data_IF_616590636367
#
_entry.id   IF_616590636367
#
_cell.length_a   1.000
_cell.length_b   1.000
_cell.length_c   1.000
_cell.angle_alpha   90.00
_cell.angle_beta   90.00
_cell.angle_gamma   90.00
#
_symmetry.space_group_name_H-M   'P 1'
#
loop_
_entity.id
_entity.type
_entity.pdbx_description
1 polymer ?
#
# COMPACT_ATOMS: atom_id res chain seq x y z
N UNK A 1 13.37 30.79 -3.10
CA UNK A 1 13.06 29.26 -2.93
C UNK A 1 11.73 28.77 -2.97
N UNK A 2 11.17 28.53 -3.92
CA UNK A 2 9.72 27.84 -3.24
C UNK A 2 9.53 26.75 -2.04
N UNK A 3 8.65 26.46 -1.46
CA UNK A 3 8.87 25.16 -0.41
C UNK A 3 8.25 23.87 -1.33
N UNK A 4 9.04 23.43 -0.88
CA UNK A 4 8.80 21.65 -1.26
C UNK A 4 7.46 21.17 -0.95
N UNK A 5 6.34 21.17 -2.40
CA UNK A 5 5.24 20.73 -1.86
C UNK A 5 5.28 19.11 -2.12
N UNK A 6 5.60 18.27 -1.13
CA UNK A 6 5.32 16.85 -1.40
C UNK A 6 4.08 16.41 -1.98
N UNK A 7 2.79 16.58 -1.53
CA UNK A 7 1.51 16.69 -2.49
C UNK A 7 1.74 16.57 -4.06
N UNK A 8 1.84 17.73 -4.31
CA UNK A 8 2.20 18.32 -5.62
C UNK A 8 3.30 17.61 -6.58
N UNK A 9 4.93 17.31 -5.91
CA UNK A 9 5.79 16.42 -6.53
C UNK A 9 5.06 15.08 -6.45
N UNK A 10 4.72 14.09 -5.64
CA UNK A 10 4.07 13.25 -5.32
C UNK A 10 3.04 13.12 -6.47
N UNK A 11 2.33 13.48 -6.95
CA UNK A 11 1.10 13.57 -8.34
C UNK A 11 1.60 13.47 -9.23
N UNK A 12 2.50 14.32 -9.71
CA UNK A 12 3.65 14.49 -10.65
C UNK A 12 4.49 13.77 -11.43
N UNK A 13 4.97 12.98 -10.51
CA UNK A 13 5.88 11.85 -10.22
C UNK A 13 4.84 10.55 -10.80
N UNK A 14 4.00 10.05 -9.97
CA UNK A 14 2.91 9.43 -10.28
C UNK A 14 2.17 9.45 -11.26
N UNK A 15 1.55 10.80 -12.11
CA UNK A 15 1.49 11.41 -13.09
C UNK A 15 2.00 10.40 -14.69
N UNK A 16 3.69 10.71 -14.57
CA UNK A 16 4.11 10.72 -15.12
C UNK A 16 4.51 9.09 -15.54
N UNK A 17 4.52 8.54 -14.11
CA UNK A 17 4.71 6.66 -14.49
C UNK A 17 2.73 6.20 -14.97
N UNK A 18 2.23 6.85 -15.29
CA UNK A 18 0.95 5.98 -14.98
C UNK A 18 1.34 5.27 -16.22
N UNK A 19 1.45 5.11 -16.99
CA UNK A 19 1.22 4.07 -18.56
C UNK A 19 2.64 3.14 -18.42
N UNK A 20 3.76 3.42 -17.80
CA UNK A 20 4.68 2.15 -17.59
C UNK A 20 4.05 1.58 -16.08
N UNK A 21 3.41 1.85 -15.27
CA UNK A 21 2.85 1.25 -14.31
C UNK A 21 1.75 0.62 -14.84
N UNK A 22 1.31 1.22 -15.53
CA UNK A 22 -0.16 -0.12 -16.27
C UNK A 22 0.02 -0.83 -16.99
N UNK A 23 1.17 -0.76 -17.83
CA UNK A 23 1.95 -2.08 -18.71
C UNK A 23 1.97 -3.27 -17.42
N UNK A 24 2.73 -3.32 -16.12
CA UNK A 24 3.18 -4.35 -15.81
C UNK A 24 2.35 -4.77 -14.15
N UNK A 25 1.51 -3.72 -13.82
CA UNK A 25 0.63 -3.94 -13.11
C UNK A 25 -0.43 -5.08 -13.05
N UNK A 26 -0.95 -5.70 -14.12
CA UNK A 26 -1.29 -6.78 -14.25
C UNK A 26 -1.00 -8.23 -13.95
N UNK A 27 0.39 -8.01 -14.33
CA UNK A 27 1.60 -9.40 -14.22
C UNK A 27 2.00 -9.29 -12.92
N UNK A 28 2.15 -8.39 -11.99
CA UNK A 28 2.20 -8.15 -10.24
C UNK A 28 1.32 -9.22 -9.31
N UNK A 29 -0.18 -8.53 -9.97
CA UNK A 29 -1.08 -8.53 -9.03
C UNK A 29 -1.79 -10.18 -9.47
N UNK A 30 -1.65 -10.85 -10.68
CA UNK A 30 -1.73 -12.31 -11.46
C UNK A 30 -0.87 -13.35 -10.71
N UNK A 31 0.70 -12.98 -11.06
CA UNK A 31 1.24 -14.22 -11.03
C UNK A 31 2.79 -13.82 -10.27
N UNK A 32 3.05 -12.27 -10.30
CA UNK A 32 3.95 -11.70 -9.33
C UNK A 32 3.98 -11.47 -8.16
N UNK A 33 4.88 -10.31 -7.31
CA UNK A 33 4.92 -9.90 -6.13
C UNK A 33 3.78 -9.45 -5.34
N UNK A 34 2.40 -9.89 -5.79
CA UNK A 34 1.23 -8.96 -5.34
C UNK A 34 0.09 -10.28 -5.14
N UNK A 35 0.64 -11.53 -6.09
CA UNK A 35 -0.64 -12.64 -6.32
C UNK A 35 -1.21 -12.48 -5.08
N UNK A 36 -0.70 -13.43 -3.44
CA UNK A 36 -0.90 -13.77 -2.58
C UNK A 36 -1.61 -12.38 -1.51
N UNK A 37 -1.96 -11.08 -1.72
CA UNK A 37 -2.03 -10.22 -1.10
C UNK A 37 -3.84 -10.49 -0.58
N UNK A 38 -4.46 -10.70 -1.95
CA UNK A 38 -6.24 -10.49 -2.05
C UNK A 38 -6.13 -11.77 -1.09
N UNK A 39 -5.77 -13.27 -1.65
CA UNK A 39 -6.06 -14.62 -0.63
C UNK A 39 -5.29 -14.16 0.65
N UNK A 40 -4.08 -13.55 1.43
CA UNK A 40 -4.13 -12.94 2.42
C UNK A 40 -5.00 -12.18 3.19
N UNK A 41 -5.78 -11.18 2.37
CA UNK A 41 -6.88 -10.36 2.94
C UNK A 41 -8.53 -11.15 3.28
N UNK A 42 -8.43 -12.22 2.69
CA UNK A 42 -9.79 -12.98 2.79
C UNK A 42 -9.32 -13.88 3.79
N UNK A 43 -8.68 -14.01 4.40
CA UNK A 43 -8.38 -15.06 5.83
C UNK A 43 -8.88 -13.95 7.01
N UNK A 44 -9.12 -12.69 6.90
CA UNK A 44 -9.26 -11.65 8.23
C UNK A 44 -10.49 -11.20 7.73
N UNK A 45 -11.02 -11.17 6.76
CA UNK A 45 -12.29 -9.75 6.04
C UNK A 45 -13.12 -11.08 5.13
N UNK A 46 -14.48 -10.87 5.32
CA UNK A 46 -15.50 -11.70 5.07
C UNK A 46 -15.60 -11.22 3.58
N UNK A 47 -16.30 -11.73 2.31
CA UNK A 47 -16.70 -11.27 1.20
C UNK A 47 -18.08 -10.22 1.69
N UNK A 48 -18.14 -9.39 0.78
CA UNK A 48 -19.24 -8.62 0.67
C UNK A 48 -19.00 -7.37 1.78
N UNK A 49 -17.69 -7.41 2.40
CA UNK A 49 -16.80 -6.21 2.84
C UNK A 49 -16.61 -4.74 2.65
N UNK A 50 -16.66 -3.73 2.90
CA UNK A 50 -16.34 -2.93 2.27
C UNK A 50 -14.43 -2.18 2.21
N UNK A 51 -14.22 -2.75 1.11
CA UNK A 51 -12.52 -2.32 1.19
C UNK A 51 -12.20 -1.02 1.01
N UNK A 52 -11.35 -0.23 1.57
CA UNK A 52 -10.57 0.46 0.74
C UNK A 52 -9.20 0.54 -0.15
N UNK A 53 -8.57 0.75 -1.03
CA UNK A 53 -7.68 0.49 -1.75
C UNK A 53 -6.84 1.75 -1.79
N UNK A 54 -6.13 2.48 -0.33
CA UNK A 54 -5.21 3.36 -0.42
C UNK A 54 -4.05 3.67 -1.36
N UNK A 55 -4.10 4.47 -2.28
CA UNK A 55 -2.44 4.44 -3.36
C UNK A 55 -3.05 3.31 -4.56
N UNK A 56 -4.25 3.47 -5.07
CA UNK A 56 -4.68 2.26 -5.71
C UNK A 56 -4.11 1.89 -7.43
N UNK A 57 -3.62 3.20 -7.35
CA UNK A 57 -3.12 3.00 -8.74
C UNK A 57 -3.71 3.33 -9.98
N UNK A 58 -3.63 2.23 -11.03
CA UNK A 58 -4.61 2.12 -12.40
C UNK A 58 -5.62 1.46 -11.86
N UNK A 59 -5.63 0.45 -10.32
CA UNK A 59 -7.02 -0.36 -10.26
C UNK A 59 -6.79 -1.31 -10.15
N UNK A 60 -5.84 -2.03 -10.93
CA UNK A 60 -5.55 -3.44 -10.65
C UNK A 60 -5.78 -4.51 -9.85
N UNK A 61 -5.70 -3.63 -8.28
CA UNK A 61 -5.83 -4.05 -7.05
C UNK A 61 -7.11 -3.94 -6.35
N UNK A 62 -7.75 -3.10 -6.95
CA UNK A 62 -8.90 -2.97 -6.68
C UNK A 62 -10.07 -4.12 -7.20
N UNK A 63 -9.77 -4.21 -8.90
CA UNK A 63 -10.38 -5.07 -9.51
C UNK A 63 -9.95 -6.45 -8.77
N UNK A 64 -8.94 -6.68 -8.34
CA UNK A 64 -8.52 -8.33 -7.90
C UNK A 64 -9.48 -8.47 -6.02
N UNK A 65 -9.65 -7.36 -5.65
CA UNK A 65 -10.22 -7.08 -4.62
C UNK A 65 -11.75 -7.60 -4.79
N UNK A 66 -11.93 -6.60 -5.96
CA UNK A 66 -14.20 -7.09 -6.36
C UNK A 66 -14.22 -8.41 -6.63
N UNK A 67 -13.11 -8.65 -7.66
CA UNK A 67 -13.35 -10.38 -8.52
C UNK A 67 -13.66 -11.46 -6.97
N UNK A 68 -13.15 -11.02 -5.84
CA UNK A 68 -12.94 -11.53 -4.36
C UNK A 68 -14.02 -11.54 -3.72
N UNK A 69 -15.07 -10.73 -4.35
CA UNK A 69 -16.23 -10.12 -4.00
C UNK A 69 -16.60 -9.05 -2.71
N UNK A 70 -15.59 -7.98 -2.76
CA UNK A 70 -15.49 -7.29 -1.64
C UNK A 70 -16.42 -5.69 -2.54
N UNK A 71 -16.83 -5.15 -2.01
CA UNK A 71 -17.30 -3.75 -2.56
C UNK A 71 -16.13 -2.78 -2.11
N UNK A 72 -15.52 -2.20 -3.36
CA UNK A 72 -14.39 -1.09 -3.19
C UNK A 72 -14.40 -0.01 -3.18
N UNK A 73 -13.86 0.54 -2.82
CA UNK A 73 -13.17 2.31 -3.14
C UNK A 73 -11.94 2.25 -3.30
N UNK A 74 -11.74 2.50 -4.23
CA UNK A 74 -10.05 3.17 -4.57
C UNK A 74 -9.53 3.95 -4.27
N UNK A 75 -8.21 4.49 -3.75
CA UNK A 75 -8.20 5.96 -3.81
C UNK A 75 -6.86 6.42 -3.93
N UNK A 76 -6.72 7.38 -4.92
CA UNK A 76 -4.83 7.76 -5.36
C UNK A 76 -4.87 9.36 -5.59
N UNK A 77 -3.80 9.57 -5.67
CA UNK A 77 -3.34 11.46 -5.71
C UNK A 77 -3.52 11.83 -7.02
N UNK A 78 -2.48 10.72 -8.23
CA UNK A 78 -2.66 10.66 -9.14
C UNK A 78 -3.88 10.39 -10.22
N UNK A 79 -4.26 11.44 -11.19
CA UNK A 79 -5.43 11.43 -11.92
C UNK A 79 -5.24 10.82 -13.03
N UNK A 80 -4.05 10.87 -13.54
CA UNK A 80 -3.82 9.53 -14.50
C UNK A 80 -3.80 8.42 -14.03
N UNK A 81 -3.88 7.87 -12.92
CA UNK A 81 -3.81 6.61 -12.54
C UNK A 81 -5.10 6.08 -12.34
N UNK A 82 -6.00 6.95 -12.03
CA UNK A 82 -7.48 6.82 -11.66
C UNK A 82 -8.02 6.47 -13.17
N UNK A 83 -7.70 7.60 -13.77
CA UNK A 83 -8.44 7.61 -15.55
C UNK A 83 -7.82 6.15 -15.98
N UNK A 84 -6.69 5.46 -16.10
CA UNK A 84 -6.74 4.27 -16.31
C UNK A 84 -7.77 3.03 -15.51
N UNK A 85 -7.66 3.52 -14.21
CA UNK A 85 -8.64 2.68 -13.48
C UNK A 85 -10.10 2.53 -13.52
N UNK A 86 -10.51 3.65 -14.27
CA UNK A 86 -11.91 3.97 -14.77
C UNK A 86 -12.10 3.56 -15.69
N UNK A 87 -11.17 3.25 -16.39
CA UNK A 87 -11.34 3.41 -18.02
C UNK A 87 -11.35 1.78 -18.23
N UNK A 88 -10.63 0.69 -17.18
CA UNK A 88 -10.30 -1.03 -17.40
C UNK A 88 -12.44 -1.16 -16.85
N UNK A 89 -12.84 -2.11 -18.00
CA UNK A 89 -13.93 -2.23 -17.47
C UNK A 89 -14.52 -3.53 -16.55
N UNK A 90 -13.04 -4.19 -16.16
CA UNK A 90 -13.54 -4.57 -14.93
C UNK A 90 -13.56 -4.05 -13.21
N UNK A 91 -13.27 -2.85 -13.54
CA UNK A 91 -13.59 -1.79 -12.45
C UNK A 91 -14.79 -1.29 -12.21
N UNK A 92 -15.86 -1.53 -13.15
CA UNK A 92 -17.25 -1.29 -13.44
C UNK A 92 -18.09 -1.48 -12.10
N UNK A 93 -17.58 -1.89 -10.73
CA UNK A 93 -18.62 -1.90 -9.89
C UNK A 93 -17.64 -1.42 -8.57
N UNK A 94 -16.09 -0.43 -8.72
CA UNK A 94 -15.30 0.15 -7.95
C UNK A 94 -15.84 1.19 -7.98
N UNK A 95 -15.39 2.27 -6.98
CA UNK A 95 -15.70 3.38 -7.11
C UNK A 95 -13.97 3.85 -6.86
N UNK A 96 -13.61 5.25 -7.58
CA UNK A 96 -12.39 5.94 -7.44
C UNK A 96 -12.13 6.97 -7.16
N UNK A 97 -11.93 7.72 -6.35
CA UNK A 97 -11.59 9.28 -5.86
C UNK A 97 -10.26 9.84 -6.09
N UNK A 98 -9.73 10.83 -6.26
CA UNK A 98 -8.80 11.10 -6.34
C UNK A 98 -8.34 12.13 -4.85
N UNK A 99 -7.23 11.46 -3.97
CA UNK A 99 -7.31 12.07 -2.62
C UNK A 99 -5.56 12.07 -2.17
N UNK A 100 -5.44 12.56 -0.77
CA UNK A 100 -4.31 12.07 -0.47
C UNK A 100 -4.51 10.97 0.28
N UNK A 101 -3.73 10.05 1.06
CA UNK A 101 -3.49 9.19 1.66
C UNK A 101 -3.57 9.46 3.00
N UNK A 102 -3.30 10.77 4.03
CA UNK A 102 -3.72 11.08 4.32
C UNK A 102 -4.92 12.07 5.18
N UNK A 103 -5.11 12.49 4.06
CA UNK A 103 -6.79 12.67 4.15
C UNK A 103 -7.51 12.68 2.74
N UNK A 104 -8.27 11.10 3.20
CA UNK A 104 -8.84 10.64 2.21
C UNK A 104 -10.35 10.87 1.59
N UNK A 105 -10.90 11.30 2.40
CA UNK A 105 -12.20 12.68 2.46
C UNK A 105 -12.99 11.58 2.56
N UNK A 106 -13.30 10.36 3.00
CA UNK A 106 -13.92 8.91 3.57
C UNK A 106 -14.47 9.64 4.66
N UNK A 107 -15.82 8.95 4.58
CA UNK A 107 -16.53 9.05 6.27
C UNK A 107 -15.74 8.11 7.46
N UNK A 108 -15.60 8.83 8.88
CA UNK A 108 -15.44 7.52 10.22
C UNK A 108 -15.94 6.68 9.83
N UNK A 109 -15.65 5.32 10.75
CA UNK A 109 -15.32 4.25 10.55
C UNK A 109 -16.35 3.43 8.96
N UNK A 110 -16.36 3.96 8.17
CA UNK A 110 -16.91 3.28 6.79
C UNK A 110 -16.44 2.27 6.50
N UNK A 111 -15.06 1.61 6.97
CA UNK A 111 -14.41 0.18 6.09
C UNK A 111 -14.33 -0.67 6.69
N UNK A 112 -14.46 -1.87 6.53
CA UNK A 112 -14.25 -2.91 7.20
C UNK A 112 -12.85 -3.13 7.31
N UNK A 113 -12.13 -3.01 6.21
CA UNK A 113 -10.75 -3.33 6.05
C UNK A 113 -9.88 -1.95 5.13
N UNK A 114 -8.56 -1.77 5.05
CA UNK A 114 -8.37 -1.09 4.26
C UNK A 114 -6.43 -1.76 3.30
N UNK A 115 -6.38 -1.30 2.49
CA UNK A 115 -5.52 -2.11 1.60
C UNK A 115 -4.49 -0.88 1.06
N UNK A 116 -2.87 -1.04 1.72
CA UNK A 116 -2.13 -0.17 1.25
C UNK A 116 -1.13 -1.09 0.89
N UNK A 117 -0.96 -1.11 -0.26
CA UNK A 117 0.66 -1.47 -1.03
C UNK A 117 1.25 -1.13 -1.57
N UNK A 118 2.63 -0.80 -1.04
CA UNK A 118 3.51 0.17 -1.61
C UNK A 118 2.88 1.96 -1.78
N UNK A 119 2.46 2.36 -0.72
CA UNK A 119 1.62 3.91 -0.88
C UNK A 119 2.00 4.34 0.67
N UNK A 120 2.72 3.79 1.38
CA UNK A 120 3.46 4.62 2.68
C UNK A 120 4.45 4.82 2.46
N UNK A 121 5.16 4.55 1.08
CA UNK A 121 6.59 5.11 1.52
C UNK A 121 6.11 6.55 0.61
N UNK A 122 5.35 6.81 0.02
CA UNK A 122 5.20 8.22 -1.18
C UNK A 122 4.52 9.27 -0.12
N UNK A 123 4.51 8.74 0.84
CA UNK A 123 3.98 9.93 1.64
C UNK A 123 5.29 11.26 2.65
N UNK A 124 4.34 12.06 2.84
CA UNK A 124 5.51 12.94 3.62
C UNK A 124 5.55 12.15 5.23
N UNK A 125 4.47 12.01 5.86
CA UNK A 125 4.55 11.68 7.26
C UNK A 125 3.61 10.61 7.02
N UNK A 126 3.94 9.14 7.35
CA UNK A 126 3.41 7.80 7.58
C UNK A 126 2.54 7.12 8.62
N UNK A 127 2.85 8.61 9.73
CA UNK A 127 1.69 8.54 10.58
C UNK A 127 0.67 9.05 10.55
N UNK A 128 0.60 10.44 9.76
CA UNK A 128 -0.76 10.94 9.33
C UNK A 128 -1.18 10.09 8.33
N UNK A 129 -0.53 9.22 7.52
CA UNK A 129 -1.66 7.88 6.99
C UNK A 129 -1.96 7.14 8.15
N UNK A 130 -1.60 7.12 9.03
CA UNK A 130 -1.80 5.21 9.83
C UNK A 130 -3.08 5.97 10.38
N UNK A 131 -2.84 7.51 10.88
CA UNK A 131 -4.24 8.47 12.08
C UNK A 131 -5.60 7.96 10.96
N UNK A 132 -5.42 8.36 9.56
CA UNK A 132 -6.42 8.42 8.65
C UNK A 132 -6.56 6.89 8.47
N UNK A 133 -6.32 6.08 8.50
CA UNK A 133 -6.76 4.50 7.90
C UNK A 133 -7.30 4.42 9.29
N UNK A 134 -6.94 4.88 10.42
CA UNK A 134 -7.35 4.35 11.63
C UNK A 134 -8.83 4.65 11.53
N UNK A 135 -8.66 6.36 11.30
CA UNK A 135 -10.60 7.14 11.56
C UNK A 135 -10.89 6.43 10.46
N UNK A 136 -10.99 6.10 9.33
CA UNK A 136 -11.85 5.63 8.18
C UNK A 136 -11.98 3.91 8.56
N UNK A 137 -11.32 3.46 9.12
CA UNK A 137 -11.73 2.03 9.70
C UNK A 137 -12.68 2.23 10.76
N UNK A 138 -13.75 0.92 10.63
CA UNK A 138 -14.86 0.39 11.66
C UNK A 138 -13.68 0.13 13.00
N UNK A 139 -14.86 -0.09 14.11
CA UNK A 139 -13.65 0.04 15.49
C UNK A 139 -13.51 -2.28 15.08
N UNK A 140 -12.25 -2.33 14.89
CA UNK A 140 -12.16 -4.07 14.97
C UNK A 140 -11.44 -4.02 13.62
N UNK A 141 -11.53 -3.20 12.65
CA UNK A 141 -11.44 -3.28 10.89
C UNK A 141 -9.79 -3.59 11.04
N UNK A 142 -9.87 -3.92 9.65
CA UNK A 142 -8.24 -4.60 9.03
C UNK A 142 -7.46 -3.74 8.10
N UNK A 143 -6.13 -3.46 8.72
CA UNK A 143 -5.24 -3.04 7.61
C UNK A 143 -4.76 -4.11 7.11
N UNK A 144 -4.26 -4.08 5.74
CA UNK A 144 -3.11 -4.82 4.67
C UNK A 144 -2.76 -3.92 4.50
N UNK A 145 -1.67 -3.70 5.01
CA UNK A 145 0.13 -2.31 4.17
C UNK A 145 0.79 -3.37 3.76
N UNK A 146 1.55 -3.47 2.82
CA UNK A 146 2.64 -3.68 2.32
C UNK A 146 3.73 -2.73 1.97
N UNK A 147 5.28 -3.01 2.51
CA UNK A 147 6.20 -2.25 2.42
C UNK A 147 7.10 -2.84 1.86
N UNK A 148 7.96 -1.54 0.90
CA UNK A 148 8.78 -2.21 -0.17
C UNK A 148 10.02 -2.83 1.28
N UNK A 149 11.05 -3.66 1.08
CA UNK A 149 11.90 -4.03 1.84
C UNK A 149 13.47 -3.51 1.60
N UNK A 150 14.39 -3.43 2.48
CA UNK A 150 15.37 -2.58 1.97
C UNK A 150 16.28 -2.69 1.13
N UNK A 151 15.74 -3.41 0.25
CA UNK A 151 16.71 -3.81 -0.86
C UNK A 151 15.80 -4.20 -2.23
N UNK A 152 14.78 -3.31 -2.20
CA UNK A 152 13.84 -3.16 -3.07
C UNK A 152 13.85 -2.18 -4.19
N UNK A 153 13.91 -2.53 -5.93
CA UNK A 153 14.77 -1.62 -6.88
C UNK A 153 13.75 -0.22 -6.53
N UNK A 154 12.37 0.22 -6.19
CA UNK A 154 11.52 1.32 -6.38
C UNK A 154 12.51 2.65 -5.00
N UNK A 155 13.21 1.99 -4.18
CA UNK A 155 14.15 2.53 -3.03
C UNK A 155 14.83 3.41 -3.42
N UNK A 156 15.95 3.31 -4.55
CA UNK A 156 16.40 3.94 -5.23
C UNK A 156 16.13 5.39 -6.05
N UNK A 157 14.90 5.61 -5.62
CA UNK A 157 14.21 6.86 -5.92
C UNK A 157 14.67 7.64 -4.71
N UNK A 158 15.21 7.32 -3.21
CA UNK A 158 15.29 8.02 -2.11
C UNK A 158 17.05 8.17 -2.68
N UNK A 159 17.63 8.61 -3.56
CA UNK A 159 19.45 8.16 -3.29
C UNK A 159 19.66 9.76 -3.49
N UNK A 160 18.96 10.30 -4.28
CA UNK A 160 19.30 11.97 -4.16
C UNK A 160 19.30 12.90 -3.03
N UNK A 161 18.48 12.16 -2.20
CA UNK A 161 18.33 12.95 -0.92
C UNK A 161 19.98 12.87 -0.37
N UNK A 162 20.93 11.88 -0.50
CA UNK A 162 22.36 12.00 -0.50
C UNK A 162 23.22 13.00 -0.76
N UNK A 163 22.61 13.37 -1.76
CA UNK A 163 23.01 14.88 -1.95
C UNK A 163 22.19 16.21 -1.76
N UNK A 164 21.51 16.15 -0.59
CA UNK A 164 20.57 16.64 0.07
C UNK A 164 19.05 17.36 -0.61
N UNK A 165 19.29 17.12 -2.14
CA UNK A 165 17.83 16.76 -2.87
C UNK A 165 16.66 16.22 -1.72
N UNK A 166 15.22 17.15 -1.78
CA UNK A 166 14.17 16.61 -1.31
C UNK A 166 13.24 15.68 -2.27
N UNK A 167 13.21 14.94 -1.92
CA UNK A 167 12.97 13.28 -2.89
C UNK A 167 11.45 13.02 -1.63
N UNK A 168 10.27 12.38 -2.81
CA UNK A 168 8.92 12.04 -2.57
C UNK A 168 9.20 10.58 -2.02
N UNK A 169 10.38 10.25 -1.24
CA UNK A 169 10.45 8.62 -1.09
C UNK A 169 10.85 8.60 0.62
N UNK A 170 9.84 8.44 1.33
CA UNK A 170 10.04 8.38 2.91
C UNK A 170 11.20 7.40 3.37
N UNK A 171 11.47 6.65 2.86
CA UNK A 171 11.93 5.46 3.17
C UNK A 171 11.66 4.70 4.56
N UNK A 172 10.39 4.62 5.03
CA UNK A 172 10.34 3.79 6.29
C UNK A 172 10.19 2.20 5.98
N UNK A 173 10.90 1.70 6.82
CA UNK A 173 11.41 -0.25 7.03
C UNK A 173 10.33 -0.81 7.44
N UNK A 174 9.41 -1.85 6.81
CA UNK A 174 9.18 -2.88 7.88
C UNK A 174 9.16 -2.95 8.75
N UNK A 175 10.28 -3.09 9.96
CA UNK A 175 9.92 -2.94 10.77
C UNK A 175 10.29 -1.78 12.36
N UNK A 176 9.91 -0.28 10.94
CA UNK A 176 9.69 1.02 11.73
C UNK A 176 7.95 1.15 11.64
N UNK A 177 7.85 -0.13 10.39
CA UNK A 177 5.87 0.31 9.97
C UNK A 177 5.44 -0.37 11.17
N UNK A 178 5.35 -1.50 11.50
CA UNK A 178 5.48 -2.59 12.54
C UNK A 178 5.33 -1.47 13.96
N UNK A 179 6.56 -1.23 13.99
CA UNK A 179 6.70 -0.56 15.74
C UNK A 179 5.93 0.54 15.50
N UNK A 180 5.56 1.50 14.82
CA UNK A 180 4.53 2.61 14.43
C UNK A 180 3.09 2.47 14.72
N UNK A 181 2.71 1.01 13.91
CA UNK A 181 1.84 0.77 14.17
C UNK A 181 1.22 0.51 15.68
N UNK A 182 2.14 -0.37 16.49
CA UNK A 182 1.36 -1.69 17.70
C UNK A 182 1.52 -0.36 19.26
N UNK A 183 2.76 0.82 18.57
CA UNK A 183 3.01 2.16 19.47
C UNK A 183 1.27 2.96 19.51
N UNK A 184 0.91 3.06 18.41
CA UNK A 184 -0.58 3.21 18.65
C UNK A 184 -1.81 2.57 18.46
N UNK A 185 -1.63 1.60 18.83
CA UNK A 185 -2.61 1.03 20.13
C UNK A 185 -3.30 -0.42 18.97
N UNK A 186 -2.55 -0.91 17.41
CA UNK A 186 -3.04 -1.45 16.21
C UNK A 186 -2.43 -3.02 17.12
N UNK A 187 -2.95 -3.70 17.00
CA UNK A 187 -2.21 -4.95 16.37
C UNK A 187 -2.37 -6.07 15.67
N UNK A 188 -1.19 -7.20 15.76
CA UNK A 188 -0.71 -7.32 14.25
C UNK A 188 -1.28 -9.36 14.26
N UNK A 189 -2.07 -8.92 13.51
CA UNK A 189 -2.77 -10.37 13.45
C UNK A 189 -2.32 -11.54 11.96
N UNK A 190 -1.06 -10.65 11.75
CA UNK A 190 -0.70 -11.28 10.59
C UNK A 190 0.49 -10.98 9.95
N UNK A 191 1.29 -11.49 8.60
CA UNK A 191 2.21 -11.16 8.11
C UNK A 191 2.71 -12.11 6.96
N UNK A 192 3.35 -11.74 6.39
CA UNK A 192 4.67 -12.66 5.18
C UNK A 192 5.43 -11.41 4.67
N UNK A 193 6.54 -12.67 4.10
CA UNK A 193 7.21 -11.80 3.28
C UNK A 193 7.43 -12.14 1.56
N UNK A 194 7.83 -10.99 0.79
CA UNK A 194 7.69 -11.25 -0.73
C UNK A 194 9.30 -11.76 -1.19
N UNK A 195 9.66 -12.61 -1.21
CA UNK A 195 11.35 -12.65 -1.20
C UNK A 195 11.72 -12.45 -2.94
N UNK A 196 12.90 -11.64 -2.86
CA UNK A 196 13.23 -12.02 -3.92
C UNK A 196 13.80 -12.95 -4.23
N UNK A 197 14.04 -13.82 -5.61
CA UNK A 197 14.33 -14.80 -6.37
C UNK A 197 15.43 -15.26 -5.46
N UNK A 198 16.91 -14.49 -5.87
CA UNK A 198 17.89 -14.81 -4.98
C UNK A 198 17.93 -15.03 -3.64
N UNK A 199 16.72 -14.75 -2.59
CA UNK A 199 16.40 -15.02 -1.45
C UNK A 199 15.42 -16.35 -0.99
N UNK A 200 14.93 -16.64 -2.12
CA UNK A 200 13.63 -17.71 -2.19
C UNK A 200 14.59 -19.04 -1.59
N UNK A 201 15.48 -19.29 -1.88
CA UNK A 201 15.80 -20.77 -1.36
C UNK A 201 16.80 -20.56 0.15
N UNK A 202 17.19 -19.38 0.55
CA UNK A 202 17.58 -19.70 2.29
C UNK A 202 16.37 -19.66 2.89
N UNK A 203 17.03 -20.42 4.09
CA UNK A 203 16.22 -20.85 5.59
C UNK A 203 15.42 -19.76 5.97
N UNK A 204 14.36 -19.21 5.64
CA UNK A 204 14.18 -17.81 6.61
C UNK A 204 13.82 -18.44 7.71
N UNK A 205 12.80 -19.70 8.02
CA UNK A 205 12.19 -19.96 9.13
C UNK A 205 13.64 -19.74 10.32
N UNK A 206 15.24 -19.91 9.88
CA UNK A 206 16.11 -19.89 11.46
C UNK A 206 16.57 -18.77 11.39
N UNK A 207 15.85 -17.46 10.40
CA UNK A 207 16.41 -16.50 10.71
C UNK A 207 15.61 -15.17 11.32
N UNK A 208 16.15 -14.17 12.66
CA UNK A 208 15.20 -13.77 13.04
C UNK A 208 14.13 -12.55 12.02
N UNK A 209 13.19 -12.24 12.35
CA UNK A 209 12.38 -11.52 11.65
C UNK A 209 12.42 -10.55 10.63
N UNK A 210 13.49 -9.74 11.50
CA UNK A 210 14.37 -8.13 11.28
C UNK A 210 15.14 -8.32 9.80
N UNK A 211 15.85 -9.78 9.86
CA UNK A 211 16.57 -10.41 8.89
C UNK A 211 15.71 -10.92 7.30
N UNK A 212 14.91 -11.90 7.93
CA UNK A 212 13.94 -12.06 7.13
C UNK A 212 13.31 -10.55 6.17
N UNK A 213 13.10 -9.65 6.93
CA UNK A 213 12.39 -8.79 6.16
C UNK A 213 13.38 -7.76 5.57
N UNK A 214 14.77 -7.99 5.93
CA UNK A 214 15.79 -7.41 4.91
C UNK A 214 15.99 -8.01 3.53
N UNK A 215 15.79 -9.39 3.80
CA UNK A 215 15.74 -10.27 1.90
C UNK A 215 14.75 -9.93 1.64
N UNK A 216 13.54 -9.30 1.63
CA UNK A 216 12.66 -9.42 1.25
C UNK A 216 12.55 -8.34 -0.08
N UNK A 217 11.79 -8.19 -1.25
CA UNK A 217 11.55 -7.42 -2.01
C UNK A 217 10.36 -6.49 -1.26
N UNK A 218 9.73 -6.82 -0.61
CA UNK A 218 8.34 -6.83 0.09
C UNK A 218 7.49 -7.38 1.55
N UNK A 219 7.17 -6.55 2.71
CA UNK A 219 6.77 -7.03 3.49
C UNK A 219 5.44 -6.85 3.95
N UNK A 220 4.02 -7.78 3.44
CA UNK A 220 2.83 -7.46 3.71
C UNK A 220 2.73 -7.58 5.35
N UNK A 221 1.68 -6.79 5.93
CA UNK A 221 1.06 -6.87 7.31
C UNK A 221 -0.04 -7.16 6.88
N UNK A 222 -0.87 -7.50 8.44
CA UNK A 222 -2.47 -7.20 8.66
C UNK A 222 -2.19 -6.63 9.96
N UNK A 223 -2.72 -5.51 10.31
CA UNK A 223 -3.07 -5.02 11.55
C UNK A 223 -4.55 -5.22 11.46
N UNK A 224 -4.88 -5.43 12.85
CA UNK A 224 -6.31 -5.04 13.65
C UNK A 224 -6.40 -3.46 14.01
N UNK A 225 -7.15 -2.60 13.61
CA UNK A 225 -7.07 -1.77 14.59
C UNK A 225 -8.26 -1.46 15.57
N UNK A 226 -8.17 -1.53 16.98
CA UNK A 226 -8.10 -1.39 17.93
C UNK A 226 -8.57 0.10 18.50
N UNK A 227 -10.55 -0.03 18.81
CA UNK A 227 -10.58 1.60 18.85
C UNK A 227 -11.23 1.33 19.98
#
# INVERSE_FOLDING_TARGET
MGTFDWKMESEKQWNSMAASWNSRSRGMWETGSRKDIVPFIKRFVSSGSMVCDLGCGDGTGSEKLAEAGFLVTGIDVSEEMLEKARLNPRNEHCIFCKANLSECGSPDNHFDAVMAINSLEWTNHPYESLKEMARILKPDGYACIGILGPTAGPRKNSFKRLYGDEVICNTIMPWELERLALENGWRKAGEFGVFKKAAEQLPHGSLPVELQQSLSFMWVFMFQVLK
#
